data_IF_457569749136
#
_entry.id   IF_457569749136
#
_cell.length_a   1.000
_cell.length_b   1.000
_cell.length_c   1.000
_cell.angle_alpha   90.00
_cell.angle_beta   90.00
_cell.angle_gamma   90.00
#
_symmetry.space_group_name_H-M   'P 1'
#
loop_
_entity.id
_entity.type
_entity.pdbx_description
1 polymer ?
#
# COMPACT_ATOMS: atom_id res chain seq x y z
N UNK A 1 53.54 27.23 0.38
CA UNK A 1 51.89 26.58 1.50
C UNK A 1 50.79 26.89 0.90
N UNK A 2 50.66 28.06 0.92
CA UNK A 2 49.01 28.92 0.67
C UNK A 2 48.80 28.44 -0.89
N UNK A 3 49.18 28.08 -2.12
CA UNK A 3 48.93 27.57 -3.27
C UNK A 3 48.66 26.05 -3.31
N UNK A 4 48.65 25.70 -2.43
CA UNK A 4 48.11 23.89 -2.19
C UNK A 4 47.01 24.11 -1.62
N UNK A 5 46.77 24.86 -0.99
CA UNK A 5 45.18 25.43 0.22
C UNK A 5 43.82 25.93 -0.90
N UNK A 6 44.83 26.67 -1.93
CA UNK A 6 43.58 27.17 -3.13
C UNK A 6 43.41 25.72 -4.05
N UNK A 7 43.97 24.91 -3.82
CA UNK A 7 43.86 23.59 -5.11
C UNK A 7 42.51 23.23 -4.88
N UNK A 8 42.15 22.38 -3.52
CA UNK A 8 41.31 21.84 -2.62
C UNK A 8 39.98 22.30 -2.39
N UNK A 9 39.71 23.78 -3.00
CA UNK A 9 38.63 24.44 -2.82
C UNK A 9 37.58 24.62 -4.20
N UNK A 10 38.42 24.65 -5.32
CA UNK A 10 38.44 24.31 -6.47
C UNK A 10 37.28 22.91 -7.02
N UNK A 11 37.53 22.09 -6.34
CA UNK A 11 36.97 20.60 -6.68
C UNK A 11 35.70 20.70 -6.78
N UNK A 12 35.54 21.19 -5.17
CA UNK A 12 33.73 20.97 -4.40
C UNK A 12 32.59 21.48 -5.50
N UNK A 13 32.74 21.95 -6.57
CA UNK A 13 31.39 22.17 -7.39
C UNK A 13 31.39 21.94 -8.64
N UNK A 14 29.93 20.61 -8.41
CA UNK A 14 29.15 20.70 -9.66
C UNK A 14 29.95 19.98 -10.76
N UNK A 15 29.22 19.39 -11.59
CA UNK A 15 29.81 18.80 -12.99
C UNK A 15 30.44 19.41 -14.16
N UNK A 16 31.29 20.38 -13.16
CA UNK A 16 32.14 20.88 -14.73
C UNK A 16 34.03 20.64 -13.58
N UNK A 17 34.01 19.19 -12.94
CA UNK A 17 34.97 18.90 -12.13
C UNK A 17 36.12 18.26 -12.87
N UNK A 18 35.11 17.58 -14.37
CA UNK A 18 36.10 16.86 -14.64
C UNK A 18 37.23 17.50 -16.35
N UNK A 19 36.05 18.70 -16.34
CA UNK A 19 36.41 19.62 -17.08
C UNK A 19 38.26 20.53 -16.98
N UNK A 20 37.71 20.97 -15.31
CA UNK A 20 38.68 21.80 -14.24
C UNK A 20 39.65 20.69 -14.56
N UNK A 21 39.56 20.01 -14.50
CA UNK A 21 40.33 18.42 -13.89
C UNK A 21 41.52 19.04 -14.76
N UNK A 22 41.17 19.13 -16.72
CA UNK A 22 42.25 19.08 -17.88
C UNK A 22 42.72 20.50 -17.58
N UNK A 23 41.93 21.29 -17.45
CA UNK A 23 42.38 22.62 -17.36
C UNK A 23 43.73 23.02 -16.45
N UNK A 24 43.32 22.58 -15.68
CA UNK A 24 44.64 22.23 -14.39
C UNK A 24 45.83 22.09 -15.05
N UNK A 25 45.55 20.31 -15.09
CA UNK A 25 46.37 19.61 -15.96
C UNK A 25 47.06 20.15 -17.11
N UNK A 26 46.44 21.19 -17.98
CA UNK A 26 46.85 21.83 -19.09
C UNK A 26 47.79 22.99 -18.97
N UNK A 27 47.46 23.76 -17.78
CA UNK A 27 47.99 24.78 -17.09
C UNK A 27 49.29 24.53 -16.31
N UNK A 28 49.54 23.33 -16.00
CA UNK A 28 50.29 22.61 -15.04
C UNK A 28 51.73 22.20 -16.13
N UNK A 29 50.91 21.50 -17.16
CA UNK A 29 51.85 21.09 -18.51
C UNK A 29 52.56 22.47 -19.14
N UNK A 30 51.53 23.51 -19.35
CA UNK A 30 52.23 24.31 -20.32
C UNK A 30 53.15 25.21 -19.12
N UNK A 31 52.90 25.29 -17.91
CA UNK A 31 54.08 25.94 -16.76
C UNK A 31 55.42 25.28 -16.95
N UNK A 32 55.05 23.36 -16.80
CA UNK A 32 56.33 22.81 -16.89
C UNK A 32 56.98 22.55 -18.58
N UNK A 33 56.47 23.04 -19.25
CA UNK A 33 57.23 22.76 -20.69
C UNK A 33 57.18 24.51 -21.35
N UNK A 34 57.19 25.65 -20.34
CA UNK A 34 57.31 26.93 -21.02
C UNK A 34 58.41 27.74 -20.00
N UNK A 35 57.76 27.20 -18.45
CA UNK A 35 58.98 28.05 -17.68
C UNK A 35 59.79 27.17 -17.20
N UNK A 36 59.65 25.48 -16.82
CA UNK A 36 60.86 24.98 -16.55
C UNK A 36 61.64 24.64 -17.77
N UNK A 37 62.88 24.72 -18.21
CA UNK A 37 64.06 24.40 -18.72
C UNK A 37 64.02 22.76 -18.64
N UNK A 38 64.09 21.97 -19.81
CA UNK A 38 64.36 20.61 -19.88
C UNK A 38 65.24 19.72 -18.82
N UNK A 39 66.08 20.57 -18.46
CA UNK A 39 67.64 20.26 -17.88
C UNK A 39 67.53 20.14 -16.04
N UNK A 40 65.88 21.16 -15.79
CA UNK A 40 65.66 21.27 -14.30
C UNK A 40 64.55 20.00 -13.72
N UNK A 41 63.61 19.80 -14.17
CA UNK A 41 62.92 18.39 -15.01
C UNK A 41 63.43 17.47 -13.67
N UNK A 42 64.47 17.11 -14.39
CA UNK A 42 65.40 16.00 -14.57
C UNK A 42 66.88 15.77 -13.37
N UNK A 43 66.69 17.24 -12.29
CA UNK A 43 67.55 17.41 -11.34
C UNK A 43 66.38 17.51 -10.03
N UNK A 44 65.30 17.29 -9.80
CA UNK A 44 64.19 17.12 -9.09
C UNK A 44 65.01 16.26 -7.85
N UNK A 45 64.57 16.16 -6.71
CA UNK A 45 65.08 15.35 -5.73
C UNK A 45 63.94 14.21 -5.92
N UNK A 46 64.83 12.95 -5.42
CA UNK A 46 63.71 12.00 -5.63
C UNK A 46 62.40 11.67 -4.76
N UNK A 47 62.35 12.52 -3.59
CA UNK A 47 61.01 12.74 -3.28
C UNK A 47 60.05 13.85 -3.51
N UNK A 48 60.98 15.28 -4.41
CA UNK A 48 59.92 15.76 -5.04
C UNK A 48 59.19 15.07 -6.16
N UNK A 49 60.10 14.50 -6.66
CA UNK A 49 59.50 13.83 -8.12
C UNK A 49 58.88 12.62 -7.79
N UNK A 50 58.81 11.64 -6.54
CA UNK A 50 57.63 10.89 -6.41
C UNK A 50 56.08 11.94 -6.02
N UNK A 51 56.10 12.80 -5.29
CA UNK A 51 55.37 13.73 -4.86
C UNK A 51 54.25 14.33 -6.07
N UNK A 52 55.21 14.66 -7.32
CA UNK A 52 54.55 14.97 -8.32
C UNK A 52 53.70 13.74 -8.92
N UNK A 53 54.35 12.65 -9.04
CA UNK A 53 54.03 11.56 -9.77
C UNK A 53 52.41 10.80 -8.86
N UNK A 54 52.62 11.15 -7.26
CA UNK A 54 51.62 10.70 -6.44
C UNK A 54 50.29 11.79 -7.10
N UNK A 55 50.51 13.01 -6.93
CA UNK A 55 49.20 14.30 -7.08
C UNK A 55 48.95 13.31 -8.91
N UNK A 56 49.87 13.13 -10.44
CA UNK A 56 49.10 12.72 -11.03
C UNK A 56 48.20 11.66 -11.17
N UNK A 57 48.69 10.79 -10.19
CA UNK A 57 47.86 9.66 -10.27
C UNK A 57 46.65 9.37 -9.39
N UNK A 58 46.81 10.58 -8.76
CA UNK A 58 45.64 10.41 -7.93
C UNK A 58 44.59 11.48 -8.48
N UNK A 59 44.83 12.29 -9.54
CA UNK A 59 44.18 13.47 -10.56
C UNK A 59 42.86 12.04 -11.20
N UNK A 60 44.24 10.93 -11.79
CA UNK A 60 43.79 10.54 -12.89
C UNK A 60 43.18 9.20 -12.29
N UNK A 61 43.03 8.55 -10.74
CA UNK A 61 42.03 7.55 -10.16
C UNK A 61 41.25 8.67 -9.75
N UNK A 62 41.06 9.95 -9.78
CA UNK A 62 39.31 10.95 -9.43
C UNK A 62 39.19 10.87 -10.49
N UNK A 63 39.49 11.34 -11.76
CA UNK A 63 39.05 11.08 -13.10
C UNK A 63 37.97 9.90 -13.39
N UNK A 64 39.04 9.07 -13.59
CA UNK A 64 38.26 7.88 -13.80
C UNK A 64 37.06 7.03 -12.77
N UNK A 65 37.37 7.73 -11.66
CA UNK A 65 36.39 7.43 -10.44
C UNK A 65 34.95 8.18 -11.14
N UNK A 66 35.08 9.68 -11.05
CA UNK A 66 34.12 10.20 -11.13
C UNK A 66 33.20 10.02 -12.18
N UNK A 67 34.09 9.72 -14.23
CA UNK A 67 33.54 9.10 -14.85
C UNK A 67 32.91 7.51 -14.51
N UNK A 68 33.83 6.67 -13.78
CA UNK A 68 32.54 5.49 -13.12
C UNK A 68 31.43 6.08 -12.36
N UNK A 69 31.28 6.87 -11.48
CA UNK A 69 29.75 7.00 -11.33
C UNK A 69 29.54 8.08 -11.93
N UNK A 70 29.39 8.83 -12.80
CA UNK A 70 28.59 9.62 -13.42
C UNK A 70 28.21 8.15 -14.91
N UNK A 71 28.55 7.45 -15.38
CA UNK A 71 28.70 7.16 -16.18
C UNK A 71 28.52 5.54 -16.39
N UNK A 72 28.26 4.92 -15.42
CA UNK A 72 28.43 3.64 -15.36
C UNK A 72 26.72 3.41 -14.38
N UNK A 73 26.09 2.13 -15.07
CA UNK A 73 25.11 2.34 -13.96
C UNK A 73 25.21 1.07 -13.08
N UNK A 74 24.85 2.04 -11.61
CA UNK A 74 25.24 1.10 -10.22
C UNK A 74 24.30 1.52 -9.02
N UNK A 75 23.66 0.76 -8.41
CA UNK A 75 22.51 0.68 -7.73
C UNK A 75 22.44 -0.13 -6.53
N UNK A 76 22.71 0.78 -5.06
CA UNK A 76 22.98 0.04 -3.80
C UNK A 76 22.54 0.26 -2.28
N UNK A 77 21.09 -0.75 -2.06
CA UNK A 77 20.71 -0.23 -0.88
C UNK A 77 21.08 -0.11 0.21
N UNK A 78 21.02 0.76 1.51
CA UNK A 78 21.68 0.72 2.76
C UNK A 78 21.54 -0.39 3.46
N UNK A 79 20.18 -1.14 3.20
CA UNK A 79 19.67 -2.19 4.26
C UNK A 79 19.51 -3.76 3.56
N UNK A 80 19.96 -5.00 4.02
CA UNK A 80 19.40 -5.96 3.17
C UNK A 80 17.84 -6.45 3.73
N UNK A 81 17.46 -5.77 4.99
CA UNK A 81 16.19 -6.48 5.14
C UNK A 81 15.55 -5.00 6.38
N UNK A 82 14.78 -4.45 6.09
CA UNK A 82 13.95 -3.56 6.84
C UNK A 82 12.77 -4.08 7.53
N UNK A 83 12.34 -3.64 8.74
CA UNK A 83 11.01 -4.38 9.27
C UNK A 83 9.71 -2.71 8.94
N UNK A 84 8.80 -2.88 8.48
CA UNK A 84 7.69 -1.91 7.97
C UNK A 84 6.96 -1.47 9.32
N UNK A 85 7.22 -0.31 9.63
CA UNK A 85 6.32 0.35 10.68
C UNK A 85 5.08 -0.08 10.54
N UNK A 86 3.79 1.26 10.78
CA UNK A 86 2.75 0.88 10.99
C UNK A 86 2.40 1.02 9.36
N UNK A 87 2.47 1.88 8.77
CA UNK A 87 1.34 2.13 7.32
C UNK A 87 3.18 1.83 6.29
N UNK A 88 4.07 1.94 6.24
CA UNK A 88 5.50 2.05 5.86
C UNK A 88 6.82 2.29 6.42
N UNK A 89 8.00 1.84 5.96
CA UNK A 89 9.28 1.39 5.52
C UNK A 89 9.46 2.43 4.88
N UNK A 90 11.17 3.22 5.56
CA UNK A 90 11.44 4.43 4.23
C UNK A 90 12.55 3.55 3.93
N UNK A 91 12.81 3.58 2.18
CA UNK A 91 14.04 2.46 2.26
C UNK A 91 15.16 3.98 1.37
N UNK A 92 16.34 3.57 1.20
CA UNK A 92 17.45 4.50 0.89
C UNK A 92 18.15 3.90 0.69
N UNK A 93 19.07 4.64 -0.49
CA UNK A 93 20.45 4.42 -0.26
C UNK A 93 21.26 5.14 -1.76
N UNK A 94 22.10 4.51 -2.43
CA UNK A 94 22.64 5.53 -3.81
C UNK A 94 23.39 4.51 -4.98
N UNK A 95 22.68 4.98 -6.05
CA UNK A 95 22.36 4.94 -7.22
C UNK A 95 23.19 6.41 -8.21
N UNK A 96 23.67 5.58 -9.48
CA UNK A 96 24.28 6.62 -10.53
C UNK A 96 23.00 8.24 -10.30
N UNK A 97 24.23 9.26 -10.43
CA UNK A 97 23.64 9.70 -10.14
C UNK A 97 22.33 11.09 -11.18
N UNK A 98 21.74 11.47 -10.71
CA UNK A 98 20.55 12.14 -11.57
C UNK A 98 19.87 11.23 -12.55
N UNK A 99 19.64 10.12 -12.11
CA UNK A 99 19.20 8.66 -12.57
C UNK A 99 17.61 8.38 -12.08
N UNK A 100 16.72 7.44 -13.06
CA UNK A 100 15.27 7.23 -12.65
C UNK A 100 15.79 5.86 -12.00
N UNK A 101 15.38 5.60 -10.82
CA UNK A 101 15.53 4.40 -10.27
C UNK A 101 14.15 3.82 -9.46
N UNK A 102 13.83 2.91 -10.77
CA UNK A 102 12.90 2.07 -10.69
C UNK A 102 12.77 0.68 -9.92
N UNK A 103 11.37 0.94 -8.89
CA UNK A 103 11.44 0.41 -8.18
C UNK A 103 9.61 -0.96 -8.33
N UNK A 104 10.07 -1.97 -7.83
CA UNK A 104 9.49 -3.39 -8.13
C UNK A 104 9.44 -3.99 -6.47
N UNK A 105 7.87 -4.66 -6.44
CA UNK A 105 7.18 -5.22 -5.21
C UNK A 105 7.37 -6.70 -5.47
N UNK A 106 7.80 -7.54 -5.94
CA UNK A 106 7.76 -9.09 -6.28
C UNK A 106 7.50 -9.42 -7.50
N UNK A 107 8.18 -8.17 -8.39
CA UNK A 107 8.22 -8.37 -9.68
C UNK A 107 7.29 -7.49 -10.34
N UNK A 108 6.07 -6.92 -9.74
CA UNK A 108 5.55 -6.02 -10.70
C UNK A 108 6.39 -4.51 -10.35
N UNK A 109 6.41 -3.49 -11.50
CA UNK A 109 6.57 -1.66 -11.24
C UNK A 109 5.84 -1.31 -10.72
N UNK A 110 6.24 -0.49 -9.32
CA UNK A 110 5.25 0.49 -8.73
C UNK A 110 5.45 1.80 -9.06
N UNK A 111 5.12 2.65 -9.08
CA UNK A 111 4.73 4.30 -10.11
C UNK A 111 4.45 4.90 -8.83
N UNK A 112 4.55 5.87 -9.46
CA UNK A 112 5.66 6.65 -10.23
C UNK A 112 7.63 6.12 -9.59
N UNK A 113 7.82 6.60 -10.82
CA UNK A 113 9.55 6.33 -10.52
C UNK A 113 10.30 7.01 -9.75
N UNK A 114 10.98 6.64 -8.96
CA UNK A 114 12.15 7.50 -8.17
C UNK A 114 13.26 8.21 -9.11
N UNK A 115 13.75 9.17 -8.48
CA UNK A 115 15.26 9.55 -8.89
C UNK A 115 15.81 9.97 -7.83
N UNK A 116 17.40 9.23 -8.43
CA UNK A 116 18.53 10.37 -7.15
C UNK A 116 18.93 11.37 -7.98
N UNK A 117 19.20 11.92 -6.52
CA UNK A 117 20.05 13.15 -6.81
C UNK A 117 21.50 13.44 -7.48
N UNK A 118 22.23 14.31 -6.71
CA UNK A 118 23.10 14.85 -7.83
C UNK A 118 24.01 14.06 -7.05
N UNK A 119 23.95 13.64 -6.04
CA UNK A 119 24.99 12.82 -5.15
C UNK A 119 24.54 11.11 -5.32
N UNK A 120 23.33 11.18 -5.72
CA UNK A 120 23.23 9.80 -5.91
C UNK A 120 22.11 8.92 -4.92
N UNK A 121 21.89 10.31 -4.12
CA UNK A 121 21.05 9.75 -2.94
C UNK A 121 19.26 9.40 -3.47
N UNK A 122 18.85 8.09 -3.12
CA UNK A 122 17.79 7.87 -3.60
C UNK A 122 16.82 7.37 -2.05
N UNK A 123 15.09 7.75 -2.23
CA UNK A 123 14.85 7.08 -0.95
C UNK A 123 13.07 6.74 -1.65
N UNK A 124 12.89 5.64 -0.54
CA UNK A 124 11.44 6.09 -1.23
C UNK A 124 10.63 5.25 -0.07
N UNK A 125 9.37 4.97 0.02
CA UNK A 125 8.40 4.18 1.21
C UNK A 125 7.67 2.96 0.67
N UNK A 126 8.05 2.12 1.41
CA UNK A 126 7.37 0.28 0.92
C UNK A 126 6.28 0.20 1.93
N UNK A 127 5.56 0.39 1.79
CA UNK A 127 4.08 0.39 2.05
C UNK A 127 3.50 -0.99 2.55
N UNK A 128 4.05 -1.97 2.01
CA UNK A 128 4.01 -3.44 2.22
C UNK A 128 4.86 -4.25 2.29
N UNK A 129 4.89 -5.42 2.78
CA UNK A 129 5.97 -6.53 3.01
C UNK A 129 6.07 -7.19 1.77
N UNK A 130 7.17 -7.20 1.31
CA UNK A 130 7.83 -8.67 0.13
C UNK A 130 9.20 -8.03 -0.09
N UNK A 131 9.44 -8.56 -1.42
CA UNK A 131 11.28 -8.23 -1.75
C UNK A 131 10.67 -7.00 -2.60
N UNK A 132 11.37 -5.92 -2.11
CA UNK A 132 11.33 -4.71 -2.77
C UNK A 132 12.52 -5.03 -3.60
N UNK A 133 12.79 -4.81 -4.99
CA UNK A 133 13.41 -4.66 -6.20
C UNK A 133 14.05 -3.31 -6.67
N UNK A 134 15.23 -2.88 -6.77
CA UNK A 134 15.60 -1.53 -7.55
C UNK A 134 16.32 -1.38 -9.09
N UNK A 135 15.69 -1.01 -9.72
CA UNK A 135 16.78 -0.95 -10.84
C UNK A 135 17.06 0.48 -11.54
N UNK A 136 18.05 0.50 -11.67
CA UNK A 136 18.63 1.98 -12.65
C UNK A 136 19.52 1.10 -14.24
N UNK A 137 19.12 1.97 -15.12
CA UNK A 137 19.63 1.79 -16.25
C UNK A 137 20.62 3.12 -17.00
N UNK A 138 21.91 2.96 -17.10
CA UNK A 138 22.54 3.83 -17.84
C UNK A 138 23.35 3.07 -19.05
N UNK A 139 23.21 4.38 -20.16
CA UNK A 139 24.01 3.74 -21.39
C UNK A 139 23.94 2.09 -21.72
N UNK A 140 22.52 1.88 -21.57
CA UNK A 140 22.13 0.53 -22.20
C UNK A 140 22.24 -0.65 -21.08
N UNK A 141 23.18 -0.59 -19.96
CA UNK A 141 23.18 -1.44 -18.87
C UNK A 141 22.70 -1.25 -17.64
N UNK A 142 21.99 -2.12 -17.05
CA UNK A 142 21.13 -1.94 -15.62
C UNK A 142 21.68 -2.78 -14.48
N UNK A 143 22.16 -2.00 -13.30
CA UNK A 143 22.02 -2.32 -12.09
C UNK A 143 20.81 -2.39 -11.46
N UNK A 144 20.62 -3.92 -10.18
CA UNK A 144 20.01 -3.94 -9.62
C UNK A 144 20.52 -4.56 -8.37
N UNK A 145 19.26 -3.75 -7.33
CA UNK A 145 19.44 -4.17 -5.75
C UNK A 145 18.45 -4.62 -5.51
N UNK A 146 18.10 -5.24 -3.85
CA UNK A 146 16.83 -5.78 -3.69
C UNK A 146 17.04 -5.39 -2.11
N UNK A 147 15.97 -5.27 -1.54
CA UNK A 147 15.47 -5.35 -0.18
C UNK A 147 14.89 -6.05 0.24
N UNK A 148 14.56 -7.10 1.53
CA UNK A 148 13.45 -7.53 2.14
C UNK A 148 12.90 -7.11 3.51
N UNK A 149 11.42 -6.23 2.86
CA UNK A 149 10.60 -5.83 3.98
C UNK A 149 10.02 -6.76 4.55
N UNK A 150 10.29 -6.76 6.17
CA UNK A 150 8.85 -7.44 6.72
C UNK A 150 8.13 -7.05 7.36
N UNK A 151 7.52 -7.34 7.60
CA UNK A 151 5.91 -7.54 8.58
C UNK A 151 6.80 -7.24 10.01
N UNK A 152 6.14 -6.65 10.87
CA UNK A 152 6.74 -5.76 12.30
C UNK A 152 5.23 -5.91 12.89
N UNK A 153 5.19 -6.01 14.20
CA UNK A 153 4.67 -6.44 15.15
C UNK A 153 3.08 -5.38 15.03
N UNK A 154 4.13 -4.34 14.90
CA UNK A 154 3.18 -3.06 14.97
C UNK A 154 2.12 -3.03 13.34
N UNK A 155 2.42 -3.52 12.83
CA UNK A 155 1.96 -3.71 11.28
C UNK A 155 0.84 -4.52 11.28
N UNK A 156 1.14 -5.87 11.92
CA UNK A 156 0.11 -6.71 12.49
C UNK A 156 -0.95 -6.36 12.60
N UNK A 157 -0.68 -5.62 14.07
CA UNK A 157 -1.55 -5.03 14.72
C UNK A 157 -2.05 -3.82 13.43
N UNK A 158 -1.66 -3.26 12.86
CA UNK A 158 -2.67 -2.00 12.14
C UNK A 158 -2.97 -3.05 10.85
N UNK A 159 -3.03 -3.83 10.46
CA UNK A 159 -3.74 -4.52 9.31
C UNK A 159 -4.66 -4.85 9.99
N UNK A 160 -4.86 -6.05 10.89
CA UNK A 160 -5.81 -6.57 11.59
C UNK A 160 -7.27 -5.38 11.94
N UNK A 161 -6.54 -3.78 12.60
CA UNK A 161 -7.64 -3.26 13.02
C UNK A 161 -7.95 -2.60 11.68
N UNK A 162 -7.63 -2.20 10.52
CA UNK A 162 -7.91 -2.26 8.79
C UNK A 162 -9.02 -3.00 8.40
N UNK A 163 -8.63 -4.90 8.87
CA UNK A 163 -8.98 -5.91 8.40
C UNK A 163 -10.88 -5.52 9.39
N UNK A 164 -11.00 -5.48 10.45
CA UNK A 164 -11.76 -5.45 11.58
C UNK A 164 -12.49 -3.78 10.95
N UNK A 165 -12.16 -2.94 10.47
CA UNK A 165 -13.34 -1.50 10.15
C UNK A 165 -13.95 -1.99 8.50
N UNK A 166 -13.15 -2.64 7.66
CA UNK A 166 -13.67 -3.37 6.49
C UNK A 166 -14.69 -4.10 6.42
N UNK A 167 -14.52 -5.05 7.52
CA UNK A 167 -15.33 -6.49 7.96
C UNK A 167 -16.47 -5.46 8.60
N UNK A 168 -16.77 -4.47 9.21
CA UNK A 168 -17.62 -3.74 9.87
C UNK A 168 -18.57 -3.31 8.79
N UNK A 169 -17.73 -2.68 7.73
CA UNK A 169 -18.15 -1.54 6.79
C UNK A 169 -18.77 -2.53 5.99
N UNK A 170 -18.60 -3.62 5.29
CA UNK A 170 -18.89 -4.91 4.42
C UNK A 170 -20.02 -5.51 5.17
N UNK A 171 -20.14 -6.10 6.60
CA UNK A 171 -21.38 -5.95 7.60
C UNK A 171 -22.47 -5.46 7.31
N UNK A 172 -22.06 -3.79 7.83
CA UNK A 172 -23.43 -2.92 7.61
C UNK A 172 -23.96 -3.08 6.25
N UNK A 173 -23.44 -2.73 5.51
CA UNK A 173 -23.75 -2.53 3.94
C UNK A 173 -24.74 -3.75 3.62
N UNK A 174 -24.08 -5.49 3.97
CA UNK A 174 -25.07 -6.38 3.69
C UNK A 174 -26.03 -6.80 4.72
N UNK A 175 -26.27 -5.99 6.10
CA UNK A 175 -27.15 -6.05 7.10
C UNK A 175 -28.43 -4.94 6.49
N UNK A 176 -27.97 -3.86 5.91
CA UNK A 176 -28.46 -2.96 5.69
C UNK A 176 -29.72 -3.46 4.20
N UNK A 177 -28.96 -4.45 2.94
CA UNK A 177 -29.41 -4.79 2.10
C UNK A 177 -30.69 -5.94 3.02
N UNK A 178 -30.04 -6.77 3.40
CA UNK A 178 -30.92 -7.87 3.78
C UNK A 178 -32.13 -7.06 4.61
N UNK A 179 -32.13 -5.58 5.21
CA UNK A 179 -33.11 -5.34 6.26
C UNK A 179 -33.88 -4.78 5.40
N UNK A 180 -33.85 -4.02 3.83
CA UNK A 180 -34.77 -3.65 3.07
C UNK A 180 -35.71 -4.65 2.48
N UNK A 181 -34.86 -5.88 1.94
CA UNK A 181 -35.58 -6.75 1.47
C UNK A 181 -36.57 -7.48 2.11
N UNK A 182 -35.97 -8.09 3.51
CA UNK A 182 -37.16 -8.41 4.29
C UNK A 182 -37.98 -7.62 5.01
N UNK A 183 -37.96 -6.29 5.26
CA UNK A 183 -38.97 -4.85 5.16
C UNK A 183 -40.12 -5.15 4.15
N UNK A 184 -39.79 -5.08 3.29
CA UNK A 184 -40.24 -4.74 1.47
C UNK A 184 -41.17 -5.83 1.71
N UNK A 185 -39.97 -7.53 1.56
CA UNK A 185 -41.49 -9.16 1.87
C UNK A 185 -42.10 -8.48 3.06
N UNK A 186 -41.90 -8.45 4.23
CA UNK A 186 -42.69 -8.82 5.19
C UNK A 186 -44.17 -7.51 5.42
N UNK A 187 -43.80 -7.01 4.60
CA UNK A 187 -44.85 -5.43 4.29
C UNK A 187 -45.72 -6.30 2.92
N UNK A 188 -45.21 -6.73 2.22
CA UNK A 188 -45.75 -7.62 0.75
C UNK A 188 -47.03 -8.48 2.03
N UNK A 189 -46.57 -9.17 2.69
CA UNK A 189 -47.16 -10.20 3.24
C UNK A 189 -47.95 -10.21 3.95
N UNK A 190 -47.82 -9.12 4.46
CA UNK A 190 -49.30 -8.34 5.90
C UNK A 190 -50.12 -7.54 5.35
N UNK A 191 -49.80 -7.11 3.93
CA UNK A 191 -50.66 -5.95 3.10
C UNK A 191 -51.49 -7.22 2.68
N UNK A 192 -50.91 -8.09 1.80
CA UNK A 192 -51.90 -9.03 1.02
C UNK A 192 -53.12 -9.84 2.23
N UNK A 193 -51.98 -10.44 3.16
CA UNK A 193 -52.97 -11.08 4.17
C UNK A 193 -54.34 -10.35 4.66
N UNK A 194 -54.04 -8.67 5.21
CA UNK A 194 -54.96 -7.89 5.62
C UNK A 194 -55.92 -8.11 4.52
N UNK A 195 -55.68 -7.61 2.99
CA UNK A 195 -56.77 -7.85 2.00
C UNK A 195 -57.57 -8.99 1.83
N UNK A 196 -56.73 -10.44 2.25
CA UNK A 196 -57.63 -11.70 2.07
C UNK A 196 -58.69 -11.84 2.35
N UNK A 197 -58.20 -11.54 3.83
CA UNK A 197 -58.90 -11.25 5.42
C UNK A 197 -60.60 -10.59 5.53
N UNK A 198 -60.21 -8.91 4.77
CA UNK A 198 -60.99 -8.13 4.87
C UNK A 198 -62.03 -8.66 3.69
N UNK A 199 -61.80 -9.69 2.42
CA UNK A 199 -62.58 -9.84 1.27
C UNK A 199 -63.26 -11.01 2.09
N UNK A 200 -63.27 -11.78 2.77
CA UNK A 200 -63.44 -13.05 3.58
C UNK A 200 -63.28 -14.20 2.56
N UNK A 201 -62.53 -14.22 1.62
CA UNK A 201 -61.81 -15.14 0.73
C UNK A 201 -60.58 -15.59 0.85
N UNK A 202 -59.95 -15.62 1.84
CA UNK A 202 -58.62 -15.92 2.77
C UNK A 202 -58.47 -17.65 2.38
N UNK A 203 -57.90 -17.95 1.72
CA UNK A 203 -56.87 -19.49 1.41
C UNK A 203 -56.75 -19.76 2.79
N UNK A 204 -55.78 -20.91 3.25
CA UNK A 204 -55.32 -21.33 3.89
C UNK A 204 -53.78 -20.49 3.80
N UNK A 205 -53.53 -20.47 5.26
CA UNK A 205 -52.10 -19.32 5.27
C UNK A 205 -51.01 -19.96 4.53
N UNK A 206 -51.04 -21.16 4.10
CA UNK A 206 -49.26 -21.89 4.05
C UNK A 206 -50.05 -21.26 1.66
N UNK A 207 -50.83 -21.17 1.69
CA UNK A 207 -50.85 -21.10 0.13
C UNK A 207 -50.59 -19.38 -0.59
N UNK A 208 -51.15 -18.92 1.01
CA UNK A 208 -50.76 -17.18 0.40
C UNK A 208 -49.20 -17.29 0.75
N UNK A 209 -48.66 -17.22 1.44
CA UNK A 209 -46.97 -17.37 1.52
C UNK A 209 -46.72 -17.55 0.74
N UNK A 210 -46.70 -19.07 0.23
CA UNK A 210 -46.47 -19.39 -0.59
C UNK A 210 -46.11 -19.07 -1.95
N UNK A 211 -47.27 -18.36 -2.45
CA UNK A 211 -47.36 -17.56 -3.80
C UNK A 211 -46.25 -16.02 -3.03
N UNK A 212 -46.82 -15.35 -2.25
CA UNK A 212 -45.88 -14.19 -2.40
C UNK A 212 -44.28 -14.48 -1.89
N UNK A 213 -43.84 -15.65 -1.74
CA UNK A 213 -42.09 -15.91 -1.66
C UNK A 213 -41.95 -16.23 -3.20
N UNK A 214 -43.18 -17.26 -3.59
CA UNK A 214 -42.49 -17.66 -4.99
C UNK A 214 -42.28 -16.26 -5.95
N UNK A 215 -43.05 -15.22 -5.65
CA UNK A 215 -43.22 -13.85 -6.36
C UNK A 215 -41.99 -13.19 -6.43
N UNK A 216 -40.97 -13.05 -4.83
CA UNK A 216 -40.05 -12.63 -4.37
C UNK A 216 -39.15 -13.80 -4.33
N UNK A 217 -38.86 -14.51 -5.24
CA UNK A 217 -37.70 -15.76 -4.78
C UNK A 217 -36.75 -15.13 -5.17
N UNK A 218 -36.28 -14.22 -6.08
CA UNK A 218 -35.12 -13.50 -6.24
C UNK A 218 -34.64 -12.60 -4.04
N UNK A 219 -35.47 -11.98 -4.47
CA UNK A 219 -35.28 -11.29 -3.02
C UNK A 219 -34.80 -12.06 -2.02
N UNK A 220 -35.71 -13.12 -1.93
CA UNK A 220 -35.18 -14.67 -0.66
C UNK A 220 -33.84 -15.00 -1.36
N UNK A 221 -33.42 -15.65 -2.50
CA UNK A 221 -32.04 -15.58 -2.76
C UNK A 221 -31.00 -14.72 -2.03
N UNK A 222 -31.66 -13.24 -2.33
CA UNK A 222 -29.52 -11.94 -1.70
C UNK A 222 -30.56 -11.75 -0.77
N UNK A 223 -30.93 -12.34 0.21
CA UNK A 223 -31.26 -12.21 1.70
C UNK A 223 -30.19 -13.46 1.90
N UNK A 224 -30.11 -14.20 1.23
CA UNK A 224 -29.37 -15.75 2.29
C UNK A 224 -27.98 -15.00 1.73
N UNK A 225 -27.23 -14.73 0.53
CA UNK A 225 -26.41 -13.66 -0.27
C UNK A 225 -25.72 -12.92 1.25
N UNK A 226 -26.53 -11.92 1.61
CA UNK A 226 -26.17 -10.99 2.45
C UNK A 226 -25.98 -11.81 3.80
N UNK A 227 -26.77 -13.02 3.88
CA UNK A 227 -26.72 -13.86 5.32
C UNK A 227 -24.99 -14.53 5.31
N UNK A 228 -24.89 -14.85 4.20
CA UNK A 228 -23.68 -15.44 3.96
C UNK A 228 -22.16 -14.19 3.91
N UNK A 229 -22.50 -13.16 3.84
CA UNK A 229 -21.74 -12.26 3.96
C UNK A 229 -21.32 -11.78 4.96
N UNK A 230 -22.30 -11.52 5.55
CA UNK A 230 -22.12 -11.17 7.28
C UNK A 230 -21.46 -12.28 8.40
N UNK A 231 -21.85 -13.49 7.81
CA UNK A 231 -20.90 -14.45 8.13
C UNK A 231 -19.64 -14.43 8.25
N UNK A 232 -19.64 -14.76 6.70
CA UNK A 232 -17.95 -14.14 6.65
C UNK A 232 -17.60 -12.98 7.48
N UNK A 233 -17.70 -11.52 7.39
CA UNK A 233 -17.46 -10.74 8.17
C UNK A 233 -17.46 -11.03 9.90
N UNK A 234 -18.49 -11.58 9.84
CA UNK A 234 -18.30 -12.18 11.50
C UNK A 234 -17.29 -12.58 12.27
N UNK A 235 -16.69 -13.94 11.13
CA UNK A 235 -15.50 -14.61 11.67
C UNK A 235 -14.33 -13.83 11.07
N UNK A 236 -14.41 -12.81 10.74
CA UNK A 236 -13.17 -11.95 10.22
C UNK A 236 -13.22 -11.06 11.99
N UNK A 237 -14.18 -10.54 11.98
CA UNK A 237 -14.18 -10.08 13.47
C UNK A 237 -13.74 -10.92 14.39
N UNK A 238 -14.10 -12.26 14.87
CA UNK A 238 -13.64 -12.97 15.66
C UNK A 238 -12.62 -13.28 16.09
N UNK A 239 -11.81 -13.29 14.75
CA UNK A 239 -10.33 -13.24 14.72
C UNK A 239 -9.29 -11.79 14.84
N UNK A 240 -9.86 -10.80 14.89
CA UNK A 240 -9.34 -9.68 15.12
C UNK A 240 -10.03 -8.88 16.57
N UNK A 241 -11.20 -9.04 16.87
CA UNK A 241 -11.65 -8.45 18.02
C UNK A 241 -12.96 -9.02 18.45
N UNK A 242 -12.51 -9.43 19.78
CA UNK A 242 -13.62 -10.24 20.32
C UNK A 242 -14.82 -9.01 20.91
N UNK A 243 -14.73 -7.80 21.06
CA UNK A 243 -15.64 -7.43 21.51
C UNK A 243 -16.70 -6.70 20.28
N UNK A 244 -16.14 -6.35 18.93
CA UNK A 244 -16.50 -6.09 18.00
C UNK A 244 -17.40 -7.66 17.77
N UNK A 245 -16.89 -8.86 17.70
CA UNK A 245 -17.61 -9.42 17.20
C UNK A 245 -19.28 -10.40 17.86
N UNK A 246 -18.81 -10.13 19.33
CA UNK A 246 -19.87 -9.91 20.28
C UNK A 246 -21.17 -9.19 20.04
N UNK A 247 -20.75 -7.80 20.11
CA UNK A 247 -21.89 -7.01 19.40
C UNK A 247 -22.59 -7.18 17.86
N UNK A 248 -21.62 -7.47 17.14
CA UNK A 248 -21.94 -7.22 15.66
C UNK A 248 -22.47 -9.27 15.08
N UNK A 249 -22.43 -9.90 16.41
CA UNK A 249 -22.89 -11.19 16.78
C UNK A 249 -24.40 -11.09 16.95
N UNK A 250 -24.85 -9.68 17.83
CA UNK A 250 -26.30 -9.66 18.25
C UNK A 250 -26.90 -8.98 16.90
N UNK A 251 -26.41 -7.89 16.23
CA UNK A 251 -27.39 -7.14 15.31
C UNK A 251 -27.87 -8.65 13.98
N UNK A 252 -26.68 -9.81 14.26
CA UNK A 252 -26.85 -10.46 13.10
C UNK A 252 -27.92 -11.24 13.58
N UNK A 253 -27.92 -11.87 15.03
CA UNK A 253 -28.80 -13.02 15.44
C UNK A 253 -30.33 -12.21 15.03
N UNK A 254 -30.19 -10.57 15.46
CA UNK A 254 -31.48 -10.13 15.13
C UNK A 254 -32.10 -9.84 13.71
N UNK A 255 -31.44 -9.38 13.17
CA UNK A 255 -31.96 -9.76 11.69
C UNK A 255 -32.29 -11.23 10.71
N UNK A 256 -31.90 -12.28 11.89
CA UNK A 256 -31.90 -13.69 11.63
C UNK A 256 -33.16 -13.74 12.55
N UNK A 257 -34.15 -12.90 13.50
CA UNK A 257 -35.04 -13.15 14.08
C UNK A 257 -36.44 -12.96 12.88
N UNK A 258 -36.04 -11.75 12.51
CA UNK A 258 -36.40 -10.72 11.71
C UNK A 258 -36.86 -12.11 10.38
N UNK A 259 -35.54 -12.74 9.38
CA UNK A 259 -35.61 -13.54 8.64
C UNK A 259 -36.47 -14.39 9.06
N UNK A 260 -36.38 -15.18 9.95
CA UNK A 260 -37.44 -16.69 10.52
C UNK A 260 -39.11 -16.15 10.48
N UNK A 261 -39.34 -14.38 10.86
CA UNK A 261 -40.49 -14.33 11.34
C UNK A 261 -41.34 -14.04 9.71
N UNK A 262 -40.59 -13.71 8.86
CA UNK A 262 -40.69 -13.20 7.31
C UNK A 262 -40.79 -14.68 6.57
N UNK A 263 -39.94 -15.59 6.57
CA UNK A 263 -39.96 -16.27 5.67
C UNK A 263 -40.48 -17.71 5.95
N UNK A 264 -40.79 -18.00 7.80
CA UNK A 264 -41.47 -19.09 8.45
C UNK A 264 -42.29 -18.02 9.22
N UNK A 265 -43.11 -17.64 9.14
CA UNK A 265 -44.18 -17.06 9.97
C UNK A 265 -44.78 -18.11 11.45
N UNK A 266 -45.03 -17.55 12.03
CA UNK A 266 -45.81 -18.29 12.85
C UNK A 266 -47.28 -18.44 12.98
N UNK A 267 -47.63 -20.38 12.83
CA UNK A 267 -49.32 -20.57 12.59
C UNK A 267 -49.91 -19.99 13.24
N UNK A 268 -50.49 -19.24 12.71
CA UNK A 268 -51.75 -18.55 13.71
C UNK A 268 -52.82 -16.98 13.11
N UNK A 269 -53.41 -16.18 13.71
CA UNK A 269 -54.12 -14.93 12.76
C UNK A 269 -53.32 -14.18 12.66
N UNK A 270 -53.75 -13.18 11.36
CA UNK A 270 -52.84 -12.45 11.16
C UNK A 270 -52.15 -11.17 11.89
N UNK A 271 -53.00 -11.20 13.38
CA UNK A 271 -52.34 -10.11 14.02
C UNK A 271 -50.97 -10.71 14.92
N UNK A 272 -51.24 -11.90 15.26
CA UNK A 272 -49.88 -12.61 15.67
C UNK A 272 -48.47 -12.57 14.96
N UNK A 273 -48.51 -12.47 13.11
CA UNK A 273 -47.48 -11.98 12.63
C UNK A 273 -47.57 -10.44 12.13
N UNK A 274 -48.31 -9.74 11.97
CA UNK A 274 -47.72 -8.08 12.08
C UNK A 274 -47.38 -8.05 13.75
N UNK A 275 -47.86 -8.06 15.14
CA UNK A 275 -46.93 -7.93 16.38
C UNK A 275 -45.55 -8.45 15.69
N UNK A 276 -45.37 -9.28 15.66
CA UNK A 276 -44.13 -10.41 15.72
C UNK A 276 -43.24 -9.35 14.90
N UNK A 277 -43.48 -8.99 13.49
CA UNK A 277 -42.86 -8.68 12.40
C UNK A 277 -42.75 -7.09 12.65
N UNK A 278 -43.31 -6.34 13.17
CA UNK A 278 -43.06 -4.83 13.84
C UNK A 278 -42.35 -4.99 14.50
N UNK A 279 -42.55 -5.71 15.86
CA UNK A 279 -41.33 -5.98 17.10
C UNK A 279 -39.94 -6.31 16.58
N UNK A 280 -39.47 -7.10 15.32
CA UNK A 280 -38.65 -7.44 14.88
C UNK A 280 -37.89 -6.37 13.92
N UNK A 281 -38.73 -5.89 13.28
CA UNK A 281 -38.76 -4.48 12.28
C UNK A 281 -38.22 -3.28 12.97
N UNK A 282 -38.38 -3.20 14.39
CA UNK A 282 -38.25 -1.94 14.90
C UNK A 282 -36.64 -2.55 15.57
N UNK A 283 -36.86 -3.38 16.03
CA UNK A 283 -35.69 -3.85 16.19
C UNK A 283 -34.52 -3.67 15.54
N UNK A 284 -34.65 -4.33 14.49
CA UNK A 284 -33.41 -4.40 13.16
C UNK A 284 -32.79 -2.62 12.62
N UNK A 285 -34.41 -1.78 12.56
CA UNK A 285 -34.08 -0.34 12.31
C UNK A 285 -33.44 0.04 12.76
N UNK A 286 -33.76 -0.04 14.56
CA UNK A 286 -32.46 0.70 15.56
C UNK A 286 -31.29 0.46 15.44
N UNK A 287 -31.20 -0.80 15.18
CA UNK A 287 -29.56 -1.47 14.97
C UNK A 287 -28.99 -0.79 13.73
N UNK A 288 -29.67 -0.28 12.69
CA UNK A 288 -29.00 0.32 11.68
C UNK A 288 -28.31 1.95 11.88
N UNK A 289 -28.75 2.21 12.52
CA UNK A 289 -28.95 3.59 13.48
C UNK A 289 -27.66 3.48 14.52
N UNK A 290 -27.20 2.36 14.54
CA UNK A 290 -26.21 1.72 15.82
C UNK A 290 -25.07 1.48 14.76
N UNK A 291 -24.65 1.09 13.39
CA UNK A 291 -24.22 -0.19 12.53
C UNK A 291 -23.18 1.30 11.69
N UNK A 292 -24.21 2.18 11.66
CA UNK A 292 -23.39 3.46 10.64
C UNK A 292 -22.85 4.45 11.82
#
# INVERSE_FOLDING_TARGET
>A
MEAGIALVRVCIAGSYAAMLTFIFLGAIWIYLSVFMKKDKLLKMSKKNSLMVLAIVVGLIVYAIGSNANYNTAHIETNDSSIKLGKKSATIFGYATPDTKVKTYLDGEEITPVEKSDSDGYFEFNAEAPGKWTVKVTKNGKTATDYIVVKKSSAWKKYQAKQGAKDAKEDFAAAYADAFEKLDSLGVDEHNTWASLDNAGTGGTIDDTLENIQKKNAKSILEVAGDFSDMEKDLKQLKAESVNDYNEYRLYYTDIKKLENTVLNPPAGEIDNFADAFEDQRNTVNSNLDLIY
#
